data_IF_120435836198
#
_entry.id   IF_120435836198
#
_cell.length_a   1.000
_cell.length_b   1.000
_cell.length_c   1.000
_cell.angle_alpha   90.00
_cell.angle_beta   90.00
_cell.angle_gamma   90.00
#
_symmetry.space_group_name_H-M   'P 1'
#
loop_
_entity.id
_entity.type
_entity.pdbx_description
1 polymer ?
#
# COMPACT_ATOMS: atom_id res chain seq x y z
N UNK A 1 4.64 -9.41 22.48
CA UNK A 1 5.38 -9.00 20.68
C UNK A 1 4.94 -7.41 21.17
N UNK A 2 5.13 -6.32 20.78
CA UNK A 2 4.80 -4.75 20.31
C UNK A 2 4.61 -4.66 19.14
N UNK A 3 3.48 -4.48 18.42
CA UNK A 3 3.42 -4.09 16.76
C UNK A 3 3.85 -3.03 16.67
N UNK A 4 5.26 -2.78 16.58
CA UNK A 4 6.09 -0.89 16.62
C UNK A 4 4.97 -0.13 15.32
N UNK A 5 3.61 0.59 15.83
CA UNK A 5 2.98 1.36 14.75
C UNK A 5 3.71 2.50 14.28
N UNK A 6 4.23 2.30 13.13
CA UNK A 6 5.27 2.87 12.74
C UNK A 6 4.95 4.47 12.10
N UNK A 7 5.47 5.59 12.23
CA UNK A 7 4.59 7.29 11.87
C UNK A 7 4.21 7.00 10.33
N UNK A 8 3.05 7.13 9.89
CA UNK A 8 2.54 7.12 8.34
C UNK A 8 2.94 8.43 7.49
N UNK A 9 2.89 9.54 8.76
CA UNK A 9 3.20 10.93 7.94
C UNK A 9 5.11 11.43 7.57
N UNK A 10 5.78 10.13 8.25
CA UNK A 10 7.24 9.96 8.35
C UNK A 10 7.70 9.28 7.06
N UNK A 11 7.08 8.12 6.25
CA UNK A 11 6.78 7.36 5.75
C UNK A 11 6.07 7.49 4.41
N UNK A 12 5.01 8.07 3.94
CA UNK A 12 4.66 8.72 2.59
C UNK A 12 4.35 9.57 2.46
N UNK A 13 4.03 10.32 0.87
CA UNK A 13 3.92 11.51 1.15
C UNK A 13 2.01 11.72 0.71
N UNK A 14 1.48 10.64 0.69
CA UNK A 14 0.33 10.82 0.20
C UNK A 14 -0.30 9.34 1.44
N UNK A 15 -1.69 9.26 1.25
CA UNK A 15 -2.23 7.58 1.90
C UNK A 15 -2.44 7.04 0.68
N UNK A 16 -2.25 5.58 1.36
CA UNK A 16 -2.25 4.75 -0.13
C UNK A 16 -3.74 4.08 -0.51
N UNK A 17 -3.68 4.18 -1.72
CA UNK A 17 -4.84 3.97 -2.57
C UNK A 17 -5.02 2.69 -3.50
N UNK A 18 -5.87 2.47 -3.99
CA UNK A 18 -6.10 1.26 -4.47
C UNK A 18 -6.11 1.48 -6.06
N UNK A 19 -4.66 0.62 -7.20
CA UNK A 19 -5.19 1.04 -8.49
C UNK A 19 -5.90 -0.13 -9.36
N UNK A 20 -6.48 0.24 -9.90
CA UNK A 20 -6.73 -1.09 -10.83
C UNK A 20 -6.64 -0.66 -12.28
N UNK A 21 -5.87 -1.90 -12.93
CA UNK A 21 -6.15 -2.09 -14.23
C UNK A 21 -6.33 -3.22 -14.87
N UNK A 22 -7.38 -3.70 -15.57
CA UNK A 22 -8.45 -4.53 -16.46
C UNK A 22 -9.06 -5.18 -15.10
N UNK A 23 -8.55 -6.28 -14.40
CA UNK A 23 -8.97 -7.03 -14.31
C UNK A 23 -8.12 -7.31 -12.40
N UNK A 24 -7.10 -6.58 -12.31
CA UNK A 24 -5.74 -6.64 -11.96
C UNK A 24 -5.80 -5.10 -10.64
N UNK A 25 -5.32 -5.44 -9.50
CA UNK A 25 -5.63 -4.50 -8.49
C UNK A 25 -4.36 -4.37 -7.79
N UNK A 26 -4.05 -3.34 -7.38
CA UNK A 26 -2.39 -2.89 -6.60
C UNK A 26 -2.71 -1.98 -5.81
N UNK A 27 -2.19 -1.83 -4.30
CA UNK A 27 -2.01 -1.42 -3.34
C UNK A 27 -0.90 -0.12 -4.05
N UNK A 28 -1.33 1.28 -4.19
CA UNK A 28 -0.32 1.69 -4.63
C UNK A 28 -0.15 2.96 -3.16
N UNK A 29 1.30 3.27 -2.90
CA UNK A 29 1.97 4.40 -2.41
C UNK A 29 3.26 4.53 -2.41
N UNK A 30 2.82 6.01 -2.18
CA UNK A 30 4.57 6.74 -2.24
C UNK A 30 5.37 7.35 -1.05
N UNK A 31 7.01 6.64 -0.94
CA UNK A 31 7.22 6.85 0.09
C UNK A 31 8.03 8.17 -0.06
N UNK A 32 8.09 9.26 1.45
CA UNK A 32 8.44 10.02 1.88
C UNK A 32 9.50 10.50 1.12
N UNK A 33 9.52 11.96 0.47
CA UNK A 33 10.87 12.56 0.14
C UNK A 33 11.08 13.29 1.07
N UNK A 34 12.17 12.80 2.30
CA UNK A 34 12.73 13.50 3.16
C UNK A 34 14.15 13.62 3.18
N UNK A 35 14.70 14.60 2.70
CA UNK A 35 16.11 14.80 2.83
C UNK A 35 16.70 14.12 4.47
N UNK A 36 17.70 13.16 4.34
CA UNK A 36 18.41 12.72 5.40
C UNK A 36 17.90 11.38 6.00
N UNK A 37 16.05 11.24 5.76
CA UNK A 37 15.26 9.75 6.23
C UNK A 37 16.05 8.73 5.36
N UNK A 38 16.43 7.93 5.79
CA UNK A 38 16.48 6.32 5.04
C UNK A 38 15.26 5.60 5.16
N UNK A 39 14.33 5.39 4.09
CA UNK A 39 12.93 5.08 3.90
C UNK A 39 14.00 3.83 2.93
N UNK A 40 12.95 2.64 3.97
CA UNK A 40 13.51 1.14 4.07
C UNK A 40 12.19 0.49 3.26
N UNK A 41 12.64 -0.14 2.07
CA UNK A 41 11.11 -1.11 1.78
C UNK A 41 10.46 -1.47 2.78
N UNK A 42 8.85 -0.91 2.65
CA UNK A 42 8.18 -1.58 3.44
C UNK A 42 7.03 -2.93 2.75
N UNK A 43 6.88 -3.72 3.46
CA UNK A 43 5.93 -4.70 2.78
C UNK A 43 4.19 -4.31 3.16
N UNK A 44 2.90 -4.42 2.26
CA UNK A 44 1.42 -3.75 2.89
C UNK A 44 1.55 -5.34 3.40
N UNK A 45 0.31 -5.09 4.83
CA UNK A 45 -0.34 -6.60 5.09
C UNK A 45 -1.84 -6.07 5.09
N UNK A 46 -2.64 -7.10 4.89
CA UNK A 46 -3.97 -7.16 5.82
C UNK A 46 -4.64 -8.02 6.34
N UNK A 47 -5.52 -7.51 6.85
CA UNK A 47 -6.70 -8.44 7.82
C UNK A 47 -8.12 -8.07 7.59
N UNK A 48 -8.78 -9.26 7.42
CA UNK A 48 -10.60 -8.80 7.42
C UNK A 48 -11.17 -9.30 9.19
N UNK A 49 -11.51 -7.85 9.14
CA UNK A 49 -12.64 -7.88 10.19
C UNK A 49 -13.48 -7.24 10.27
N UNK A 50 -14.59 -7.67 10.75
CA UNK A 50 -15.86 -6.81 10.71
C UNK A 50 -16.29 -6.74 9.73
N UNK A 51 -16.19 -7.12 8.38
CA UNK A 51 -16.93 -7.12 6.83
C UNK A 51 -15.81 -5.71 6.54
N UNK A 52 -14.24 -5.47 6.91
CA UNK A 52 -13.51 -4.36 6.14
C UNK A 52 -12.44 -5.20 6.20
N UNK A 53 -11.88 -4.89 4.88
CA UNK A 53 -10.43 -5.22 4.41
C UNK A 53 -9.78 -4.05 4.83
N UNK A 54 -9.14 -4.32 6.16
CA UNK A 54 -7.76 -3.54 6.21
C UNK A 54 -6.37 -3.47 5.77
N UNK A 55 -5.53 -2.59 5.32
CA UNK A 55 -4.69 -2.79 5.06
C UNK A 55 -3.58 -1.49 6.31
N UNK A 56 -2.07 -2.04 5.80
CA UNK A 56 -1.51 -1.55 7.41
C UNK A 56 0.03 -2.02 7.22
N UNK A 57 1.20 -1.70 7.17
CA UNK A 57 2.58 -1.90 7.60
C UNK A 57 3.25 -2.88 8.86
N UNK A 58 3.54 -4.31 8.76
CA UNK A 58 4.00 -4.62 10.04
C UNK A 58 5.39 -4.04 10.52
N UNK A 59 6.32 -3.70 9.88
CA UNK A 59 7.74 -3.45 9.70
C UNK A 59 8.04 -3.18 7.96
N UNK A 60 9.28 -2.49 8.52
CA UNK A 60 10.57 -2.24 7.17
C UNK A 60 11.10 -2.96 7.40
N UNK A 61 11.66 -3.50 5.69
CA UNK A 61 12.97 -4.26 5.53
C UNK A 61 14.00 -3.43 5.81
N UNK A 62 15.82 -3.47 6.12
CA UNK A 62 16.44 -3.15 6.94
C UNK A 62 17.41 -2.86 5.39
N UNK A 63 17.22 -2.46 4.01
CA UNK A 63 18.01 -2.01 3.44
C UNK A 63 17.25 -1.74 1.89
N UNK A 64 17.50 -0.79 1.35
CA UNK A 64 17.50 0.24 0.29
C UNK A 64 17.11 1.85 0.80
N UNK A 65 17.66 2.69 0.19
CA UNK A 65 16.72 4.06 0.12
C UNK A 65 15.29 4.30 -0.81
N UNK A 66 14.81 4.05 -0.50
CA UNK A 66 12.85 4.09 -1.12
C UNK A 66 12.15 5.67 -1.24
N UNK A 67 13.63 6.78 -0.57
CA UNK A 67 12.53 8.05 -0.62
C UNK A 67 12.43 8.59 -2.04
N UNK A 68 11.25 8.96 -1.71
CA UNK A 68 10.26 9.27 -3.37
C UNK A 68 9.80 8.41 -4.27
N UNK A 69 10.57 7.21 -3.85
CA UNK A 69 10.18 6.31 -5.04
C UNK A 69 8.69 5.90 -4.85
N UNK A 70 7.67 5.23 -5.97
CA UNK A 70 6.33 4.83 -6.39
C UNK A 70 6.54 3.31 -6.22
N UNK A 71 5.79 3.13 -5.48
CA UNK A 71 5.70 1.10 -5.41
C UNK A 71 3.93 0.51 -5.54
N UNK A 72 3.91 -0.65 -6.20
CA UNK A 72 2.59 -0.94 -6.58
C UNK A 72 2.65 -2.51 -5.93
N UNK A 73 2.15 -2.75 -5.18
CA UNK A 73 2.06 -4.31 -4.83
C UNK A 73 0.24 -5.10 -5.31
N UNK A 74 0.74 -5.62 -5.54
CA UNK A 74 -0.04 -6.31 -6.37
C UNK A 74 -1.70 -7.50 -5.31
N UNK A 75 -2.83 -7.18 -5.56
CA UNK A 75 -3.46 -8.15 -4.64
C UNK A 75 -4.54 -9.11 -5.35
N UNK A 76 -3.81 -10.28 -4.90
CA UNK A 76 -4.00 -11.52 -5.57
C UNK A 76 -5.02 -12.39 -5.40
N UNK A 77 -5.68 -12.00 -3.83
CA UNK A 77 -6.63 -12.77 -3.03
C UNK A 77 -8.00 -12.45 -3.39
N UNK A 78 -8.53 -13.49 -3.95
CA UNK A 78 -10.34 -13.37 -4.64
C UNK A 78 -10.97 -12.47 -3.44
N UNK A 79 -10.69 -12.93 -1.88
CA UNK A 79 -11.44 -12.11 -0.87
C UNK A 79 -11.31 -10.93 -0.79
N UNK A 80 -10.02 -10.71 -0.62
CA UNK A 80 -9.64 -9.36 -0.76
C UNK A 80 -10.07 -8.38 -1.83
N UNK A 81 -10.34 -9.24 -3.49
CA UNK A 81 -10.59 -8.06 -4.39
C UNK A 81 -12.25 -8.16 -4.31
N UNK A 82 -12.86 -9.35 -3.41
CA UNK A 82 -14.60 -9.41 -3.37
C UNK A 82 -14.39 -7.88 -2.33
N UNK A 83 -13.72 -7.53 -1.41
CA UNK A 83 -14.76 -6.52 -0.76
C UNK A 83 -13.65 -5.45 -0.78
N UNK A 84 -13.03 -5.25 -1.91
CA UNK A 84 -12.43 -4.13 -2.70
C UNK A 84 -13.51 -3.68 -3.84
N UNK A 85 -13.97 -4.53 -4.29
CA UNK A 85 -15.50 -4.54 -5.40
C UNK A 85 -16.63 -3.90 -4.52
N UNK A 86 -16.93 -4.13 -3.48
CA UNK A 86 -17.68 -3.58 -2.07
C UNK A 86 -17.55 -2.36 -1.71
N UNK A 87 -15.96 -1.73 -1.75
CA UNK A 87 -15.78 -0.69 -1.10
C UNK A 87 -15.83 -0.47 0.22
N UNK A 88 -15.21 -1.44 0.62
CA UNK A 88 -15.18 -2.12 2.25
C UNK A 88 -13.51 -1.70 2.37
N UNK A 89 -12.64 -1.27 1.61
CA UNK A 89 -10.97 -1.34 1.93
C UNK A 89 -10.66 0.21 2.70
N UNK A 90 -10.33 -0.26 3.72
CA UNK A 90 -9.84 0.94 4.52
C UNK A 90 -8.17 0.87 4.89
N UNK A 91 -7.31 1.88 5.13
CA UNK A 91 -5.70 2.13 5.46
C UNK A 91 -5.91 2.32 6.85
N UNK A 92 -4.98 1.44 7.73
CA UNK A 92 -4.98 1.62 9.12
C UNK A 92 -3.81 2.76 9.14
N UNK A 93 -3.83 3.61 9.74
CA UNK A 93 -3.34 5.10 10.08
C UNK A 93 -2.88 4.82 11.62
N UNK A 94 -1.41 5.65 12.27
CA UNK A 94 -0.95 5.05 12.94
C UNK A 94 -1.35 5.69 14.69
N UNK A 95 -2.58 6.29 14.42
CA UNK A 95 -3.26 6.58 15.72
C UNK A 95 -4.86 5.84 15.36
N UNK A 96 -4.36 4.72 14.64
CA UNK A 96 -5.54 3.61 15.02
C UNK A 96 -6.74 4.47 13.98
N UNK A 97 -6.63 4.99 13.25
CA UNK A 97 -7.98 5.50 12.65
C UNK A 97 -7.67 4.51 11.29
N UNK A 98 -9.25 4.37 10.78
CA UNK A 98 -9.49 4.01 9.56
C UNK A 98 -9.65 5.10 8.33
N UNK A 99 -8.85 4.77 7.44
CA UNK A 99 -9.01 5.91 6.21
C UNK A 99 -9.79 4.67 5.35
N UNK A 100 -10.28 5.48 4.58
CA UNK A 100 -11.23 4.78 2.96
C UNK A 100 -10.31 5.09 1.92
N UNK A 101 -9.53 3.60 1.74
CA UNK A 101 -9.03 3.66 0.09
C UNK A 101 -9.57 4.03 -0.69
N UNK A 102 -9.36 4.93 -1.58
CA UNK A 102 -10.44 5.05 -2.92
C UNK A 102 -9.79 4.22 -4.05
N UNK A 103 -10.90 3.68 -4.53
CA UNK A 103 -10.37 2.76 -6.06
C UNK A 103 -10.56 4.00 -7.13
N UNK A 104 -9.35 3.63 -7.85
CA UNK A 104 -9.17 4.54 -8.94
C UNK A 104 -8.49 3.73 -10.10
N UNK A 105 -8.95 4.02 -11.58
CA UNK A 105 -8.15 3.53 -12.78
C UNK A 105 -6.58 3.90 -12.56
N UNK A 106 -5.99 3.16 -13.03
CA UNK A 106 -4.42 3.06 -13.66
C UNK A 106 -4.02 4.47 -14.43
N UNK A 107 -3.64 5.41 -14.12
CA UNK A 107 -2.58 6.46 -15.25
C UNK A 107 -1.84 5.56 -15.98
N UNK A 108 -0.52 6.27 -16.90
CA UNK A 108 0.54 6.25 -17.60
C UNK A 108 1.42 5.56 -16.37
N UNK A 109 1.56 6.26 -15.07
CA UNK A 109 2.89 5.85 -14.43
C UNK A 109 2.53 4.52 -13.81
N UNK A 110 1.32 4.21 -13.32
CA UNK A 110 1.03 2.73 -12.33
C UNK A 110 1.48 1.78 -13.98
N UNK A 111 0.68 2.10 -15.39
CA UNK A 111 0.70 0.88 -16.37
C UNK A 111 2.37 1.10 -16.53
N UNK A 112 3.38 2.02 -16.46
CA UNK A 112 4.59 1.96 -16.49
C UNK A 112 5.18 1.13 -15.67
N UNK A 113 4.88 1.10 -14.49
CA UNK A 113 5.58 0.44 -13.30
C UNK A 113 5.21 -0.88 -13.06
N UNK A 114 3.89 -1.08 -13.48
CA UNK A 114 3.21 -2.77 -14.12
C UNK A 114 4.07 -3.11 -14.90
N UNK A 115 4.11 -2.76 -16.07
CA UNK A 115 5.19 -2.95 -17.23
C UNK A 115 6.69 -3.33 -17.24
N UNK A 116 7.42 -2.95 -15.73
CA UNK A 116 8.40 -2.93 -15.59
C UNK A 116 9.20 -3.87 -15.13
N UNK A 117 8.25 -4.62 -14.01
CA UNK A 117 8.08 -5.33 -13.07
C UNK A 117 9.17 -5.02 -11.50
N UNK A 118 9.01 -3.58 -11.76
CA UNK A 118 9.07 -3.45 -10.53
C UNK A 118 8.14 -3.15 -9.32
N UNK A 119 7.22 -3.41 -9.72
CA UNK A 119 5.81 -3.52 -9.24
C UNK A 119 6.27 -5.08 -8.03
N UNK A 120 6.53 -5.11 -7.53
CA UNK A 120 7.46 -6.58 -6.34
C UNK A 120 5.43 -7.34 -6.45
N UNK A 121 5.67 -8.50 -7.15
CA UNK A 121 4.79 -9.39 -6.32
C UNK A 121 5.16 -10.51 -5.69
N UNK A 122 4.92 -10.72 -4.32
CA UNK A 122 4.92 -11.73 -3.05
C UNK A 122 3.96 -12.10 -2.64
N UNK A 123 3.79 -13.44 -2.80
CA UNK A 123 2.83 -14.60 -2.28
C UNK A 123 3.12 -14.58 -1.03
#
# INVERSE_FOLDING_TARGET
MAIVDLRDEAHFTECPTIVKTGNRYFIRFRYADKENMPLYFMTVRSRIMADKLVFFIPATASSGNMAGELQLEEITSRKQLDMIRQQHAFWKEVNGQLVTMPVRDADETDVALIQSGDGYVYY
#
